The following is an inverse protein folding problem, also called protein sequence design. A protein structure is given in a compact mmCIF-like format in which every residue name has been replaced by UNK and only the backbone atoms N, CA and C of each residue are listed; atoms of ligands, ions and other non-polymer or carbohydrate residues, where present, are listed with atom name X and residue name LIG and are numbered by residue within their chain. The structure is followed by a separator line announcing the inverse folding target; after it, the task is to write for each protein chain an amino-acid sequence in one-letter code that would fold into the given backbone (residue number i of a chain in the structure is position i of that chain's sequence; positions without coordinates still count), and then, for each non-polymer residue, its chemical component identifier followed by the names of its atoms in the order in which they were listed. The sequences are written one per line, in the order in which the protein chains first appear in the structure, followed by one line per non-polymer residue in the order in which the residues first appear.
data_IF_975998899718
#
_entry.id   IF_975998899718
#
_cell.length_a   1.000
_cell.length_b   1.000
_cell.length_c   1.000
_cell.angle_alpha   90.00
_cell.angle_beta   90.00
_cell.angle_gamma   90.00
#
_symmetry.space_group_name_H-M   'P 1'
#
loop_
_entity.id
_entity.type
_entity.pdbx_description
1 polymer ?
#
# COMPACT_ATOMS: atom_id res chain seq x y z
N UNK A 1 -13.33 -9.34 32.69
CA UNK A 1 -14.39 -9.72 31.01
C UNK A 1 -14.02 -11.06 30.49
N UNK A 2 -15.20 -11.87 30.21
CA UNK A 2 -15.35 -12.99 30.08
C UNK A 2 -15.31 -13.27 28.40
N UNK A 3 -14.01 -13.49 27.94
CA UNK A 3 -13.66 -13.93 26.56
C UNK A 3 -14.33 -15.18 25.42
N UNK A 4 -15.24 -15.72 26.46
CA UNK A 4 -15.83 -17.20 26.05
C UNK A 4 -16.54 -17.21 24.81
N UNK A 5 -17.34 -16.08 24.51
CA UNK A 5 -18.29 -16.11 23.77
C UNK A 5 -17.84 -15.01 22.52
N UNK A 6 -16.62 -14.33 22.68
CA UNK A 6 -16.21 -13.36 21.78
C UNK A 6 -15.25 -13.95 20.85
N UNK A 7 -15.60 -14.21 19.21
CA UNK A 7 -14.52 -14.11 18.27
C UNK A 7 -13.77 -13.76 17.83
N UNK A 8 -12.06 -14.36 17.77
CA UNK A 8 -11.04 -13.81 17.76
C UNK A 8 -10.96 -12.84 17.32
N UNK A 9 -11.63 -12.70 15.90
CA UNK A 9 -11.63 -11.31 15.20
C UNK A 9 -12.02 -10.24 15.73
N UNK A 10 -13.00 -10.11 16.58
CA UNK A 10 -13.29 -9.10 17.82
C UNK A 10 -13.10 -8.69 19.01
N UNK A 11 -11.85 -9.73 19.58
CA UNK A 11 -11.00 -9.49 20.31
C UNK A 11 -9.80 -9.01 19.79
N UNK A 12 -9.34 -9.17 18.58
CA UNK A 12 -8.10 -8.39 17.84
C UNK A 12 -8.97 -6.69 17.89
N UNK A 13 -10.28 -7.06 17.47
CA UNK A 13 -10.89 -5.67 16.65
C UNK A 13 -10.92 -4.67 18.12
N UNK A 14 -11.43 -5.29 19.36
CA UNK A 14 -11.17 -4.71 20.59
C UNK A 14 -9.57 -4.06 20.86
N UNK A 15 -8.98 -4.64 20.74
CA UNK A 15 -7.51 -4.81 21.45
C UNK A 15 -7.12 -3.50 20.24
N UNK A 16 -7.06 -3.55 18.90
CA UNK A 16 -6.30 -2.35 18.23
C UNK A 16 -7.54 -1.22 17.88
N UNK A 17 -8.67 -0.78 18.86
CA UNK A 17 -9.52 0.49 18.88
C UNK A 17 -9.54 0.51 20.32
N UNK A 18 -8.30 0.47 20.97
CA UNK A 18 -8.81 0.80 21.90
C UNK A 18 -8.15 2.07 22.60
N UNK A 19 -8.12 2.61 23.33
CA UNK A 19 -7.96 4.13 23.45
C UNK A 19 -6.52 4.81 23.84
N UNK A 20 -6.13 4.06 24.12
CA UNK A 20 -4.21 3.66 24.67
C UNK A 20 -3.64 2.70 24.36
N UNK A 21 -2.57 2.39 24.40
CA UNK A 21 -1.44 1.73 24.42
C UNK A 21 -1.90 0.57 25.72
N UNK A 22 -1.59 1.24 27.01
CA UNK A 22 -2.35 -0.01 28.21
C UNK A 22 -3.13 0.02 28.44
N UNK A 23 -4.27 0.32 27.44
CA UNK A 23 -5.22 -0.49 27.80
C UNK A 23 -5.30 -1.77 26.56
N UNK A 24 -4.91 -1.14 25.43
CA UNK A 24 -4.38 -2.45 24.73
C UNK A 24 -3.61 -3.66 25.03
N UNK A 25 -2.73 -3.41 25.83
CA UNK A 25 -1.97 -4.61 26.80
C UNK A 25 -2.86 -5.21 27.62
N UNK A 26 -3.21 -4.31 28.44
CA UNK A 26 -4.27 -4.86 29.41
C UNK A 26 -5.12 -6.21 28.94
N UNK A 27 -5.82 -5.93 27.57
CA UNK A 27 -6.77 -6.28 26.87
C UNK A 27 -6.31 -7.66 26.49
N UNK A 28 -5.01 -7.52 25.88
CA UNK A 28 -4.23 -8.61 25.72
C UNK A 28 -3.90 -9.60 26.66
N UNK A 29 -3.63 -8.92 27.20
CA UNK A 29 -3.17 -9.40 28.95
C UNK A 29 -4.11 -10.67 29.07
N UNK A 30 -5.54 -10.65 29.09
CA UNK A 30 -6.64 -10.89 29.41
C UNK A 30 -7.10 -11.83 28.66
N UNK A 31 -6.86 -11.84 27.15
CA UNK A 31 -7.04 -12.90 25.82
C UNK A 31 -5.70 -13.39 25.76
N UNK A 32 -4.48 -13.62 26.36
CA UNK A 32 -3.26 -13.86 25.46
C UNK A 32 -3.46 -15.45 25.17
N UNK A 33 -3.85 -16.24 26.07
CA UNK A 33 -4.22 -18.02 25.43
C UNK A 33 -4.69 -17.52 24.39
N UNK A 34 -5.32 -17.04 23.87
CA UNK A 34 -6.29 -17.40 22.47
C UNK A 34 -5.55 -16.42 21.03
N UNK A 35 -4.19 -15.67 22.00
CA UNK A 35 -3.67 -14.71 21.03
C UNK A 35 -2.35 -15.48 20.42
N UNK A 36 -1.73 -16.32 20.64
CA UNK A 36 -0.24 -17.32 21.16
C UNK A 36 0.23 -16.80 19.43
N UNK A 37 -0.52 -16.89 18.38
CA UNK A 37 -0.21 -16.68 16.74
C UNK A 37 -0.16 -15.33 16.53
N UNK A 38 -0.45 -13.99 17.36
CA UNK A 38 -0.84 -13.06 16.93
C UNK A 38 0.27 -11.56 17.38
N UNK A 39 0.33 -11.26 16.42
CA UNK A 39 1.39 -9.64 16.24
C UNK A 39 0.81 -8.57 16.26
N UNK A 40 0.52 -7.70 16.65
CA UNK A 40 0.17 -6.45 16.83
C UNK A 40 0.77 -5.21 16.70
N UNK A 41 0.87 -3.96 15.89
CA UNK A 41 1.48 -3.03 15.59
C UNK A 41 0.74 -1.71 16.28
N UNK A 42 1.37 -1.13 17.10
CA UNK A 42 0.92 0.17 17.16
C UNK A 42 1.37 1.34 17.09
N UNK A 43 0.48 2.55 15.93
CA UNK A 43 1.39 3.72 15.74
C UNK A 43 1.15 4.69 17.55
N UNK A 44 2.52 4.95 17.92
CA UNK A 44 2.67 5.48 19.16
C UNK A 44 3.47 6.60 19.49
N UNK A 45 3.38 7.63 20.30
CA UNK A 45 4.97 8.39 20.83
C UNK A 45 5.60 7.51 21.56
N UNK A 46 5.39 6.36 21.72
CA UNK A 46 6.63 5.38 22.81
C UNK A 46 6.78 4.48 21.75
N UNK A 47 7.59 3.65 22.13
CA UNK A 47 8.19 2.63 21.71
C UNK A 47 9.45 3.12 20.47
N UNK A 48 9.97 1.74 19.68
CA UNK A 48 10.95 1.69 18.81
C UNK A 48 11.00 2.34 17.83
N UNK A 49 11.50 3.32 16.48
CA UNK A 49 11.57 4.27 15.44
C UNK A 49 11.91 2.62 14.42
N UNK A 50 11.18 2.10 13.83
CA UNK A 50 11.00 1.51 12.98
C UNK A 50 12.37 1.40 11.67
N UNK A 51 13.59 1.87 11.91
CA UNK A 51 14.09 2.22 11.08
C UNK A 51 13.58 3.29 10.68
N UNK A 52 14.29 3.47 9.28
CA UNK A 52 13.92 4.50 8.23
C UNK A 52 12.69 4.23 7.22
N UNK A 53 11.90 3.51 7.87
CA UNK A 53 10.65 3.06 7.26
C UNK A 53 9.64 3.88 8.00
N UNK A 54 9.95 4.99 8.08
CA UNK A 54 9.03 6.52 8.54
C UNK A 54 8.89 7.53 8.16
N UNK A 55 7.65 7.86 8.08
CA UNK A 55 7.24 9.44 7.45
C UNK A 55 7.94 10.19 7.34
N UNK A 56 8.57 10.85 6.45
CA UNK A 56 10.06 11.78 5.59
C UNK A 56 9.21 12.50 4.27
N UNK A 57 9.18 13.59 4.47
CA UNK A 57 9.31 14.49 3.47
C UNK A 57 10.72 15.61 2.80
N UNK A 58 11.01 15.32 1.76
CA UNK A 58 11.86 15.76 1.44
C UNK A 58 11.83 17.42 0.56
N UNK A 59 13.07 17.84 0.48
CA UNK A 59 13.12 19.53 0.09
C UNK A 59 11.95 19.20 -1.48
N UNK A 60 12.60 18.18 -2.50
CA UNK A 60 11.83 18.08 -3.30
C UNK A 60 10.44 18.10 -3.81
N UNK A 61 9.70 17.67 -2.83
CA UNK A 61 8.62 17.19 -2.40
C UNK A 61 8.44 15.37 -2.69
N UNK A 62 9.42 14.81 -2.96
CA UNK A 62 9.55 13.16 -2.58
C UNK A 62 8.86 13.26 -1.03
N UNK A 63 8.87 11.82 -1.22
CA UNK A 63 8.55 11.08 0.22
C UNK A 63 8.45 9.66 0.51
N UNK A 64 9.42 9.36 1.42
CA UNK A 64 9.09 7.96 2.53
C UNK A 64 7.78 8.66 2.94
N UNK A 65 7.01 7.30 3.26
CA UNK A 65 5.48 6.73 3.65
C UNK A 65 5.63 5.88 4.02
N UNK A 66 5.34 5.04 5.44
CA UNK A 66 4.96 4.07 6.00
C UNK A 66 3.49 3.68 6.12
N UNK A 67 3.28 2.73 6.57
CA UNK A 67 1.79 2.74 7.18
C UNK A 67 1.30 3.36 8.19
N UNK A 68 2.37 3.53 9.41
CA UNK A 68 1.87 4.03 10.85
C UNK A 68 1.52 5.77 10.36
N UNK A 69 0.77 6.18 12.03
CA UNK A 69 0.63 7.92 11.82
C UNK A 69 1.94 8.55 12.02
N UNK A 70 2.45 7.69 12.93
CA UNK A 70 3.65 8.22 13.78
C UNK A 70 5.06 7.77 13.16
N UNK A 71 6.03 8.49 13.49
CA UNK A 71 7.63 7.61 13.53
C UNK A 71 7.96 6.43 14.22
N UNK A 72 7.25 5.77 15.62
CA UNK A 72 7.36 5.28 16.12
C UNK A 72 6.30 4.32 16.39
N UNK A 73 6.42 2.95 16.46
CA UNK A 73 5.64 2.14 17.09
C UNK A 73 5.57 1.11 18.49
N UNK A 74 4.55 0.94 18.75
CA UNK A 74 4.96 0.26 20.02
C UNK A 74 4.32 -1.62 19.30
N UNK A 75 5.08 -2.35 19.65
CA UNK A 75 4.44 -3.82 19.13
C UNK A 75 4.30 -4.76 20.44
N UNK A 76 2.83 -5.78 19.91
CA UNK A 76 2.44 -6.49 21.58
C UNK A 76 2.36 -8.34 20.07
N UNK A 77 3.35 -9.01 21.13
CA UNK A 77 3.24 -10.32 20.96
C UNK A 77 3.15 -10.97 21.74
N UNK A 78 3.49 -12.76 22.33
CA UNK A 78 3.91 -13.05 23.44
C UNK A 78 5.33 -13.00 23.70
N UNK A 79 6.24 -13.28 23.55
CA UNK A 79 7.35 -12.29 23.97
C UNK A 79 7.84 -11.61 24.27
N UNK A 80 7.00 -10.57 23.59
CA UNK A 80 6.92 -8.94 24.13
C UNK A 80 6.53 -8.81 25.01
N UNK A 81 5.16 -9.50 25.31
CA UNK A 81 4.67 -9.41 26.35
C UNK A 81 5.23 -9.81 27.57
N UNK A 82 5.80 -10.72 27.35
CA UNK A 82 6.45 -11.58 28.63
C UNK A 82 7.84 -10.74 29.04
N UNK A 83 8.62 -10.03 28.19
CA UNK A 83 9.56 -9.19 28.47
C UNK A 83 8.90 -7.84 29.18
N UNK A 84 7.95 -7.22 28.80
CA UNK A 84 7.51 -6.28 29.30
C UNK A 84 7.38 -6.47 30.74
N UNK A 85 6.38 -7.45 31.10
CA UNK A 85 6.68 -8.07 32.60
C UNK A 85 7.76 -7.84 33.62
N UNK A 86 8.90 -8.22 33.10
CA UNK A 86 9.89 -7.59 33.53
C UNK A 86 10.57 -6.29 33.12
N UNK A 87 10.04 -5.51 32.92
CA UNK A 87 10.44 -3.92 32.82
C UNK A 87 11.15 -3.28 31.59
N UNK A 88 11.47 -4.23 30.57
CA UNK A 88 11.80 -3.92 29.54
C UNK A 88 11.45 -5.07 28.10
N UNK A 89 11.07 -4.61 27.25
CA UNK A 89 11.11 -5.17 25.97
C UNK A 89 12.74 -4.92 24.86
N UNK A 90 12.83 -6.08 24.29
CA UNK A 90 13.30 -5.71 23.34
C UNK A 90 13.28 -6.67 21.80
N UNK A 91 12.92 -6.37 20.89
CA UNK A 91 12.21 -6.88 19.64
C UNK A 91 13.04 -6.59 18.70
N UNK A 92 13.97 -7.10 17.72
CA UNK A 92 14.53 -7.04 16.49
C UNK A 92 13.22 -6.91 15.72
N UNK A 93 14.11 -5.98 14.55
CA UNK A 93 13.32 -5.72 13.21
C UNK A 93 13.96 -5.16 12.28
N UNK A 94 13.33 -5.68 11.14
CA UNK A 94 13.97 -5.37 9.73
C UNK A 94 12.96 -4.73 8.90
N UNK A 95 13.24 -3.74 8.15
CA UNK A 95 12.35 -2.82 7.34
C UNK A 95 13.39 -2.86 5.73
N UNK A 96 12.55 -2.14 4.58
CA UNK A 96 12.13 -2.23 3.20
C UNK A 96 11.99 -0.99 3.27
N UNK A 97 12.32 -0.01 1.72
CA UNK A 97 12.22 1.28 1.47
C UNK A 97 11.62 0.34 0.22
N UNK A 98 10.60 0.40 -0.62
CA UNK A 98 10.39 0.14 -1.96
C UNK A 98 10.37 1.50 -2.46
N UNK A 99 10.97 1.61 -3.51
CA UNK A 99 10.76 2.93 -4.11
C UNK A 99 9.90 2.01 -5.64
N UNK A 100 9.00 2.96 -5.90
CA UNK A 100 7.87 2.83 -7.17
C UNK A 100 8.64 3.29 -8.29
N UNK A 101 7.89 2.63 -9.48
CA UNK A 101 8.23 3.17 -10.81
C UNK A 101 8.34 4.26 -11.66
N UNK A 102 7.54 4.97 -10.98
CA UNK A 102 7.64 6.87 -10.71
C UNK A 102 9.45 7.33 -10.35
N UNK A 103 9.44 7.12 -9.05
CA UNK A 103 10.41 7.55 -8.25
C UNK A 103 12.21 6.90 -9.11
N UNK A 104 12.04 5.92 -9.94
CA UNK A 104 13.07 5.29 -10.96
C UNK A 104 13.02 6.56 -11.70
N UNK A 105 11.92 6.93 -12.44
CA UNK A 105 12.03 7.45 -13.72
C UNK A 105 12.81 9.31 -13.58
N UNK A 106 12.42 9.31 -11.97
CA UNK A 106 12.78 10.87 -10.91
C UNK A 106 14.45 10.72 -11.06
N UNK A 107 14.64 9.55 -10.32
CA UNK A 107 16.18 9.07 -10.24
C UNK A 107 17.31 9.12 -11.13
N UNK A 108 16.86 8.05 -12.08
CA UNK A 108 17.66 7.18 -13.14
C UNK A 108 18.60 8.43 -14.03
N UNK A 109 17.56 9.13 -14.23
CA UNK A 109 18.12 10.40 -15.57
C UNK A 109 18.88 11.34 -14.76
N UNK A 110 19.31 10.91 -13.30
CA UNK A 110 20.98 11.60 -12.94
C UNK A 110 21.39 10.83 -12.14
N UNK A 111 21.70 9.59 -12.50
CA UNK A 111 23.04 8.70 -12.62
C UNK A 111 24.17 9.13 -13.49
N UNK A 112 24.97 8.50 -12.77
CA UNK A 112 26.38 8.69 -13.70
C UNK A 112 26.32 8.41 -15.21
N UNK A 113 26.62 9.12 -16.15
CA UNK A 113 26.77 8.41 -17.53
C UNK A 113 25.13 8.68 -18.26
N UNK A 114 24.17 8.91 -17.56
CA UNK A 114 22.75 9.00 -18.02
C UNK A 114 22.19 10.75 -18.52
N UNK A 115 23.20 11.56 -17.76
CA UNK A 115 22.88 13.15 -18.54
C UNK A 115 23.87 13.85 -17.96
N UNK A 116 24.73 14.61 -19.07
CA UNK A 116 25.95 15.44 -18.77
C UNK A 116 25.55 16.56 -17.67
N UNK A 117 24.62 16.81 -16.67
CA UNK A 117 23.95 17.80 -15.92
C UNK A 117 24.11 18.37 -14.31
N UNK A 118 24.41 17.42 -13.87
CA UNK A 118 24.81 17.05 -12.10
C UNK A 118 23.77 16.59 -12.08
N UNK A 119 23.59 16.66 -10.04
CA UNK A 119 22.40 16.51 -9.53
C UNK A 119 21.73 17.43 -9.00
N UNK A 120 20.78 18.09 -9.37
CA UNK A 120 19.55 19.00 -8.59
C UNK A 120 19.99 19.10 -7.49
N UNK A 121 20.45 20.23 -7.14
CA UNK A 121 20.81 19.89 -5.26
C UNK A 121 19.34 19.78 -4.45
N UNK A 122 18.06 19.94 -5.00
CA UNK A 122 16.15 18.87 -4.69
C UNK A 122 16.60 17.79 -4.59
N UNK A 123 17.55 16.73 -5.23
CA UNK A 123 17.35 15.09 -5.58
C UNK A 123 18.80 14.83 -4.62
N UNK A 124 19.61 15.64 -4.17
CA UNK A 124 20.88 14.87 -3.68
C UNK A 124 20.40 14.72 -2.64
N UNK A 125 19.18 15.48 -1.71
CA UNK A 125 18.92 14.75 -0.48
C UNK A 125 18.73 13.40 -0.26
N UNK A 126 17.57 13.45 -1.69
CA UNK A 126 17.13 11.53 -1.65
C UNK A 126 18.48 10.93 -1.80
N UNK A 127 19.28 11.10 -2.61
CA UNK A 127 20.94 10.07 -3.34
C UNK A 127 20.81 9.58 -1.70
N UNK A 128 21.29 10.98 -1.02
CA UNK A 128 22.14 11.03 0.36
C UNK A 128 21.54 10.13 1.34
N UNK A 129 19.99 10.13 1.22
CA UNK A 129 19.24 9.02 1.93
C UNK A 129 19.75 7.99 1.72
N UNK A 130 19.27 7.87 0.09
CA UNK A 130 19.35 5.95 -0.16
C UNK A 130 21.02 5.64 -0.08
N UNK A 131 21.96 6.21 -0.58
CA UNK A 131 23.29 6.08 -0.18
C UNK A 131 23.45 5.86 1.62
N UNK A 132 22.57 6.62 2.40
CA UNK A 132 22.66 6.24 4.25
C UNK A 132 23.51 4.36 3.99
N UNK A 133 24.23 4.18 4.64
CA UNK A 133 24.51 2.42 5.02
C UNK A 133 23.46 1.66 5.22
N UNK A 134 22.57 2.45 6.47
CA UNK A 134 21.18 2.06 7.52
C UNK A 134 20.10 1.93 6.39
N UNK A 135 20.29 2.39 5.11
CA UNK A 135 19.23 2.62 4.26
C UNK A 135 19.05 1.88 3.15
N UNK A 136 17.96 0.66 3.33
CA UNK A 136 17.74 -0.45 2.58
C UNK A 136 16.25 -0.22 1.68
N UNK A 137 16.91 -0.17 0.17
CA UNK A 137 15.63 -0.04 -1.01
C UNK A 137 15.40 -0.96 -1.50
N UNK A 138 14.38 -1.15 -1.94
CA UNK A 138 14.27 -2.61 -2.78
C UNK A 138 13.14 -1.96 -4.48
N UNK A 139 13.22 -3.16 -5.18
CA UNK A 139 12.56 -3.04 -6.51
C UNK A 139 10.98 -3.28 -6.32
N UNK A 140 10.38 -3.82 -5.33
CA UNK A 140 9.16 -4.81 -5.18
C UNK A 140 8.32 -4.26 -6.29
N UNK A 141 7.82 -2.76 -6.38
CA UNK A 141 6.53 -1.80 -7.08
C UNK A 141 6.48 -2.50 -8.23
N UNK A 142 8.04 -2.09 -8.90
CA UNK A 142 8.06 -2.27 -10.27
C UNK A 142 8.11 -3.66 -11.05
N UNK A 143 8.59 -4.37 -9.87
CA UNK A 143 9.02 -5.74 -10.54
C UNK A 143 7.25 -6.54 -10.79
N UNK A 144 6.43 -6.19 -9.48
CA UNK A 144 4.71 -6.70 -9.69
C UNK A 144 4.62 -5.81 -11.21
N UNK A 145 4.48 -4.69 -11.11
CA UNK A 145 3.68 -3.99 -12.03
C UNK A 145 4.02 -4.59 -13.39
N UNK A 146 5.47 -5.29 -13.56
CA UNK A 146 5.99 -5.49 -15.47
C UNK A 146 6.04 -6.63 -15.55
N UNK A 147 5.38 -7.98 -14.10
CA UNK A 147 5.67 -9.01 -14.15
C UNK A 147 4.67 -9.98 -15.72
N UNK A 148 3.13 -8.93 -15.84
CA UNK A 148 2.24 -9.38 -16.52
C UNK A 148 3.29 -8.75 -18.68
N UNK A 149 4.11 -7.63 -18.26
CA UNK A 149 4.66 -7.22 -19.47
C UNK A 149 5.59 -8.06 -19.92
N UNK A 150 6.49 -8.69 -18.80
CA UNK A 150 7.56 -9.66 -19.28
C UNK A 150 6.95 -10.95 -19.42
N UNK A 151 5.50 -11.13 -19.22
CA UNK A 151 5.10 -12.63 -19.49
C UNK A 151 4.41 -12.38 -21.09
N UNK A 152 3.98 -11.31 -21.54
CA UNK A 152 3.62 -11.05 -22.85
C UNK A 152 4.68 -10.84 -23.90
N UNK A 153 6.15 -11.26 -23.48
CA UNK A 153 7.16 -11.10 -23.95
C UNK A 153 8.13 -9.89 -24.56
N UNK A 154 7.45 -8.78 -23.49
CA UNK A 154 7.40 -7.10 -24.15
C UNK A 154 8.81 -6.81 -23.06
N UNK A 155 9.32 -5.83 -23.60
CA UNK A 155 10.52 -4.89 -22.59
C UNK A 155 11.15 -5.96 -22.00
N UNK A 156 11.85 -6.90 -22.68
CA UNK A 156 12.97 -7.74 -21.23
C UNK A 156 13.77 -6.80 -21.66
N UNK A 157 14.97 -6.56 -22.41
CA UNK A 157 15.45 -5.30 -21.79
C UNK A 157 15.74 -4.10 -21.68
N UNK A 158 14.59 -3.36 -21.54
CA UNK A 158 14.34 -2.60 -20.88
C UNK A 158 14.33 -2.43 -19.20
N UNK A 159 13.54 -3.78 -19.44
CA UNK A 159 13.22 -4.33 -17.57
C UNK A 159 14.58 -4.62 -17.33
N UNK A 160 15.89 -5.60 -17.63
CA UNK A 160 16.90 -5.67 -17.28
C UNK A 160 17.84 -4.20 -17.40
N UNK A 161 17.70 -3.36 -18.38
CA UNK A 161 18.46 -1.96 -17.48
C UNK A 161 17.63 -1.39 -16.67
N UNK A 162 16.27 -1.30 -16.17
CA UNK A 162 15.87 -0.45 -15.51
C UNK A 162 16.51 -1.18 -13.91
N UNK A 163 16.72 -2.46 -13.77
CA UNK A 163 16.69 -3.84 -12.91
C UNK A 163 18.29 -3.24 -12.61
N UNK A 164 19.12 -3.24 -13.92
CA UNK A 164 20.28 -2.64 -13.62
C UNK A 164 20.54 -1.44 -12.29
N UNK A 165 19.48 -0.09 -13.14
CA UNK A 165 19.55 1.04 -12.17
C UNK A 165 19.32 0.75 -10.52
N UNK A 166 17.97 -0.05 -10.45
CA UNK A 166 17.94 0.07 -9.19
C UNK A 166 19.25 -0.85 -8.48
N UNK A 167 20.02 -1.88 -8.94
CA UNK A 167 21.26 -1.86 -8.58
C UNK A 167 22.12 -1.19 -7.81
N UNK A 168 22.08 0.31 -9.06
CA UNK A 168 23.06 1.20 -9.11
C UNK A 168 22.09 1.82 -7.26
N UNK A 169 21.09 2.49 -7.53
CA UNK A 169 20.54 2.93 -5.96
C UNK A 169 20.71 2.02 -5.32
N UNK A 170 20.88 0.95 -4.99
CA UNK A 170 21.24 0.09 -3.63
C UNK A 170 22.35 0.05 -3.44
N UNK A 171 23.14 0.57 -3.66
CA UNK A 171 24.98 0.57 -3.79
C UNK A 171 25.46 1.46 -4.41
N UNK A 172 24.98 2.74 -3.77
CA UNK A 172 25.32 4.02 -4.25
C UNK A 172 26.79 4.06 -3.36
N UNK A 173 27.66 4.81 -3.90
CA UNK A 173 29.12 4.95 -2.75
C UNK A 173 28.80 6.14 -2.36
N UNK A 174 28.47 6.36 -1.15
CA UNK A 174 28.27 7.50 -0.57
C UNK A 174 29.59 8.40 -0.15
N UNK A 175 30.64 7.95 -0.36
CA UNK A 175 31.78 8.19 -0.29
C UNK A 175 32.55 9.73 -1.64
N UNK A 176 31.88 8.72 -2.62
CA UNK A 176 32.17 9.71 -4.02
C UNK A 176 30.81 10.44 -3.95
N UNK A 177 29.63 10.12 -3.96
CA UNK A 177 28.47 10.82 -3.81
C UNK A 177 29.01 12.18 -3.08
N UNK A 178 28.91 12.15 -2.13
CA UNK A 178 29.88 13.58 -1.06
C UNK A 178 30.72 14.31 -1.69
N UNK A 179 31.74 13.67 -2.11
CA UNK A 179 33.11 14.17 -2.51
C UNK A 179 33.07 14.61 -4.17
N UNK A 180 32.15 13.80 -4.71
CA UNK A 180 31.43 14.76 -6.02
C UNK A 180 30.29 15.11 -6.62
N UNK A 181 29.42 14.73 -6.14
CA UNK A 181 28.17 15.07 -6.30
C UNK A 181 27.52 14.33 -7.32
N UNK A 182 28.29 13.17 -7.46
CA UNK A 182 28.49 12.00 -8.60
C UNK A 182 27.34 10.73 -7.92
N UNK A 183 26.41 10.26 -8.86
CA UNK A 183 25.26 8.92 -7.96
C UNK A 183 26.78 8.09 -8.70
N UNK A 184 27.11 7.12 -8.67
CA UNK A 184 27.94 5.90 -9.15
C UNK A 184 27.60 4.67 -8.15
N UNK A 185 27.85 3.35 -8.38
CA UNK A 185 27.89 1.83 -7.70
C UNK A 185 29.61 1.47 -6.94
N UNK A 186 28.80 1.57 -5.74
CA UNK A 186 30.26 0.65 -5.12
C UNK A 186 30.92 -0.83 -5.73
N UNK A 187 29.82 -1.46 -6.98
CA UNK A 187 29.98 -2.34 -7.22
C UNK A 187 30.25 -2.36 -8.84
N UNK A 188 31.33 -3.46 -9.76
CA UNK A 188 31.63 -3.19 -10.82
C UNK A 188 30.13 -3.70 -12.11
N UNK A 189 30.30 -3.19 -13.27
CA UNK A 189 29.42 -3.44 -14.33
C UNK A 189 28.89 -5.16 -14.45
N UNK A 190 30.08 -5.79 -14.08
CA UNK A 190 30.18 -6.70 -14.22
C UNK A 190 29.09 -7.59 -12.88
N UNK A 191 28.61 -7.27 -11.97
CA UNK A 191 27.98 -7.30 -10.73
C UNK A 191 27.20 -6.82 -10.82
N UNK A 192 27.26 -5.70 -11.47
CA UNK A 192 25.74 -5.10 -11.55
C UNK A 192 24.89 -6.03 -12.68
N UNK A 193 25.74 -6.70 -13.72
CA UNK A 193 24.91 -7.02 -14.73
C UNK A 193 24.55 -8.07 -13.99
N UNK A 194 25.00 -8.97 -13.31
CA UNK A 194 25.13 -10.52 -13.12
C UNK A 194 23.66 -10.21 -11.88
N UNK A 195 23.67 -9.03 -10.82
CA UNK A 195 22.46 -8.71 -9.72
C UNK A 195 21.53 -8.46 -10.54
N UNK A 196 21.66 -7.84 -12.00
CA UNK A 196 20.09 -7.81 -12.82
C UNK A 196 19.66 -8.74 -13.23
N UNK A 197 20.54 -9.94 -13.95
CA UNK A 197 20.15 -11.02 -14.24
C UNK A 197 19.52 -11.96 -13.29
N UNK A 198 20.23 -11.91 -12.45
CA UNK A 198 19.62 -12.72 -10.62
C UNK A 198 18.43 -12.47 -10.60
N UNK A 199 17.63 -11.19 -10.32
CA UNK A 199 16.50 -10.00 -10.53
C UNK A 199 15.51 -10.59 -11.58
N UNK A 200 15.80 -10.71 -13.22
CA UNK A 200 15.28 -10.82 -13.97
C UNK A 200 14.96 -12.42 -14.21
N UNK A 201 16.03 -13.45 -13.66
CA UNK A 201 15.72 -14.89 -13.31
C UNK A 201 14.32 -15.00 -12.36
N UNK A 202 14.26 -14.27 -11.62
CA UNK A 202 13.25 -14.50 -10.13
C UNK A 202 12.22 -13.78 -11.07
N UNK A 203 11.77 -12.93 -11.53
CA UNK A 203 11.05 -12.73 -12.39
C UNK A 203 10.18 -13.41 -13.00
N UNK A 204 11.19 -14.26 -13.83
CA UNK A 204 10.81 -15.82 -14.99
C UNK A 204 9.89 -16.82 -14.39
N UNK A 205 10.72 -16.61 -12.75
CA UNK A 205 10.43 -18.24 -11.52
C UNK A 205 9.06 -17.82 -10.99
N UNK A 206 8.93 -16.23 -10.80
CA UNK A 206 7.35 -15.58 -10.41
C UNK A 206 6.30 -15.45 -11.69
N UNK A 207 6.60 -15.46 -12.52
CA UNK A 207 5.72 -15.65 -13.91
C UNK A 207 5.36 -17.39 -13.85
N UNK A 208 6.15 -18.18 -13.97
CA UNK A 208 5.92 -19.64 -13.45
C UNK A 208 4.88 -20.10 -12.46
N UNK A 209 4.66 -19.28 -11.33
CA UNK A 209 3.30 -19.65 -10.93
C UNK A 209 2.36 -18.97 -11.26
N UNK A 210 1.55 -19.56 -12.10
CA UNK A 210 0.27 -19.11 -12.79
C UNK A 210 -0.67 -19.08 -11.39
N UNK A 211 -0.35 -19.49 -10.18
CA UNK A 211 -1.74 -19.04 -9.28
C UNK A 211 -1.37 -17.66 -8.77
N UNK A 212 0.29 -17.89 -8.36
CA UNK A 212 0.55 -16.18 -8.06
C UNK A 212 0.45 -15.21 -9.47
N UNK A 213 0.76 -15.47 -10.47
CA UNK A 213 0.35 -14.30 -11.69
C UNK A 213 -1.52 -13.99 -11.74
N UNK A 214 -2.35 -15.41 -11.59
CA UNK A 214 -3.94 -14.68 -11.28
C UNK A 214 -4.55 -13.94 -10.22
N UNK A 215 -3.66 -14.40 -9.36
CA UNK A 215 -3.17 -13.18 -7.83
C UNK A 215 -3.42 -11.54 -8.01
N UNK A 216 -2.00 -11.80 -8.68
CA UNK A 216 -1.53 -10.59 -9.31
C UNK A 216 -2.31 -9.61 -10.30
N UNK A 217 -3.03 -10.20 -11.21
CA UNK A 217 -3.85 -9.78 -12.10
C UNK A 217 -5.29 -9.24 -11.31
N UNK A 218 -5.74 -10.02 -10.34
CA UNK A 218 -7.14 -10.08 -9.96
C UNK A 218 -6.87 -8.81 -9.08
N UNK A 219 -5.77 -8.61 -8.47
CA UNK A 219 -5.68 -7.66 -7.37
C UNK A 219 -5.02 -6.02 -8.01
N UNK A 220 -4.77 -6.36 -8.86
CA UNK A 220 -4.61 -4.98 -10.01
C UNK A 220 -6.25 -4.66 -10.70
N UNK A 221 -6.79 -5.69 -11.29
CA UNK A 221 -7.94 -5.22 -11.54
C UNK A 221 -9.05 -4.81 -10.31
N UNK A 222 -9.18 -5.28 -9.28
CA UNK A 222 -9.71 -5.21 -8.06
C UNK A 222 -9.63 -3.72 -8.10
N UNK A 223 -8.49 -2.70 -8.06
CA UNK A 223 -8.33 -1.95 -7.46
C UNK A 223 -8.94 -0.82 -9.04
N UNK A 224 -8.02 -1.14 -9.97
CA UNK A 224 -8.79 -0.34 -11.32
C UNK A 224 -10.83 -0.57 -11.44
N UNK A 225 -11.61 -1.74 -10.88
CA UNK A 225 -12.91 -1.48 -11.22
C UNK A 225 -13.21 -0.57 -10.01
N UNK A 226 -12.99 -0.36 -8.67
CA UNK A 226 -13.27 0.67 -7.53
C UNK A 226 -12.40 2.12 -8.45
N UNK A 227 -11.30 2.14 -8.98
CA UNK A 227 -11.15 3.75 -9.27
C UNK A 227 -11.91 3.96 -10.68
N UNK A 228 -12.16 3.30 -11.99
CA UNK A 228 -13.42 3.48 -12.78
C UNK A 228 -14.71 3.91 -11.73
N UNK A 229 -15.43 3.10 -11.14
CA UNK A 229 -16.43 3.26 -10.34
C UNK A 229 -16.43 4.60 -9.80
N UNK A 230 -15.45 5.13 -8.94
CA UNK A 230 -15.20 6.38 -8.41
C UNK A 230 -15.55 7.47 -9.29
N UNK A 231 -14.85 7.09 -10.87
CA UNK A 231 -14.58 8.57 -11.86
C UNK A 231 -15.65 8.03 -12.68
N UNK A 232 -16.64 7.25 -12.80
CA UNK A 232 -17.70 7.16 -13.25
C UNK A 232 -18.53 7.89 -12.51
N UNK A 233 -18.88 7.46 -10.76
CA UNK A 233 -20.19 7.90 -10.24
C UNK A 233 -19.58 9.82 -10.26
N UNK A 234 -18.40 10.06 -10.07
CA UNK A 234 -17.90 11.66 -9.85
C UNK A 234 -18.05 12.27 -11.26
N UNK A 235 -18.07 11.88 -12.24
CA UNK A 235 -18.45 12.22 -13.81
C UNK A 235 -19.58 12.07 -14.22
N UNK A 236 -20.46 11.30 -13.81
CA UNK A 236 -21.63 11.17 -14.25
C UNK A 236 -22.87 12.50 -13.25
N UNK A 237 -22.44 12.70 -12.24
CA UNK A 237 -22.93 13.58 -11.61
C UNK A 237 -22.02 14.35 -10.61
N UNK A 238 -21.52 15.48 -11.00
CA UNK A 238 -20.67 16.03 -10.19
C UNK A 238 -21.13 17.04 -8.74
N UNK A 239 -22.26 17.23 -9.40
CA UNK A 239 -23.04 18.08 -8.30
C UNK A 239 -24.16 17.13 -7.35
N UNK A 240 -23.89 15.78 -7.05
CA UNK A 240 -24.69 15.06 -6.35
C UNK A 240 -24.00 15.15 -5.22
N UNK A 241 -24.52 15.14 -3.86
CA UNK A 241 -24.30 14.76 -2.50
C UNK A 241 -23.44 13.76 -2.43
N UNK A 242 -21.99 13.92 -1.30
CA UNK A 242 -21.33 13.16 -0.93
C UNK A 242 -22.17 12.26 -0.69
N UNK A 243 -23.65 12.00 0.32
CA UNK A 243 -23.75 10.62 0.60
C UNK A 243 -24.54 9.89 -0.27
N UNK A 244 -24.59 10.16 -1.69
CA UNK A 244 -26.04 10.02 -2.93
C UNK A 244 -24.32 9.30 -3.54
N UNK A 245 -23.19 9.85 -3.65
CA UNK A 245 -22.35 9.12 -4.36
C UNK A 245 -21.51 8.02 -3.70
N UNK A 246 -21.57 8.47 -2.33
CA UNK A 246 -21.05 7.29 -1.65
C UNK A 246 -21.47 5.75 -1.39
N UNK A 247 -23.07 6.09 -1.00
CA UNK A 247 -24.01 4.72 -1.31
C UNK A 247 -24.33 4.68 -2.93
N UNK A 248 -24.22 4.73 -3.81
CA UNK A 248 -24.10 4.47 -4.67
C UNK A 248 -22.65 3.62 -4.93
N UNK A 249 -21.22 3.94 -4.36
CA UNK A 249 -19.88 3.36 -4.83
C UNK A 249 -20.07 2.41 -3.50
N UNK A 250 -20.91 2.19 -1.97
CA UNK A 250 -21.00 1.06 -1.31
C UNK A 250 -21.83 0.21 -1.79
N UNK A 251 -22.76 0.55 -2.27
CA UNK A 251 -23.59 -0.89 -3.31
C UNK A 251 -22.98 -1.13 -4.51
N UNK A 252 -22.22 -0.64 -4.87
CA UNK A 252 -20.99 -1.33 -6.17
C UNK A 252 -20.17 -2.30 -5.44
N UNK A 253 -18.94 -1.96 -4.16
CA UNK A 253 -18.67 -2.66 -3.65
C UNK A 253 -19.20 -3.78 -3.23
N UNK A 254 -20.53 -3.62 -2.52
CA UNK A 254 -21.29 -4.84 -1.92
C UNK A 254 -21.52 -5.85 -3.05
N UNK A 255 -22.43 -5.20 -4.05
CA UNK A 255 -23.30 -6.13 -4.76
C UNK A 255 -22.74 -6.17 -6.01
N UNK A 256 -21.52 -5.54 -6.07
CA UNK A 256 -20.73 -5.72 -7.87
C UNK A 256 -19.13 -6.40 -7.88
N UNK A 257 -18.67 -5.90 -6.70
CA UNK A 257 -17.21 -6.66 -6.25
C UNK A 257 -17.54 -7.86 -5.49
N UNK A 258 -19.01 -7.68 -4.09
CA UNK A 258 -18.79 -8.72 -3.62
C UNK A 258 -17.51 -8.51 -2.16
N UNK A 259 -17.30 -7.48 -2.11
CA UNK A 259 -16.22 -6.80 -1.31
C UNK A 259 -16.26 -5.57 -0.79
N UNK A 260 -15.86 -4.84 0.61
CA UNK A 260 -15.84 -3.78 0.98
C UNK A 260 -14.50 -3.19 1.67
N UNK A 261 -13.72 -2.46 0.75
CA UNK A 261 -12.58 -2.20 1.65
C UNK A 261 -12.51 -1.14 2.03
N UNK A 262 -12.22 -0.67 3.18
CA UNK A 262 -12.42 0.46 3.81
C UNK A 262 -11.62 1.35 3.59
N UNK A 263 -10.03 1.13 2.80
CA UNK A 263 -9.26 2.20 2.36
C UNK A 263 -9.81 2.46 1.12
N UNK A 264 -10.19 2.02 0.12
CA UNK A 264 -10.62 2.09 -0.98
C UNK A 264 -12.23 3.39 -0.95
N UNK A 265 -12.92 2.95 0.40
CA UNK A 265 -14.30 3.85 0.75
C UNK A 265 -13.85 5.28 0.63
N UNK A 266 -12.39 4.62 1.42
CA UNK A 266 -11.75 5.73 2.09
C UNK A 266 -11.34 7.48 0.97
N UNK A 267 -10.51 6.40 0.19
CA UNK A 267 -9.89 7.23 -1.04
C UNK A 267 -11.55 7.66 -1.89
N UNK A 268 -12.60 6.77 -2.32
CA UNK A 268 -13.69 7.34 -2.91
C UNK A 268 -14.21 8.39 -2.17
N UNK A 269 -14.94 8.65 -0.43
CA UNK A 269 -14.92 10.02 -0.13
C UNK A 269 -14.36 11.13 -0.29
N UNK A 270 -12.33 11.10 -0.07
CA UNK A 270 -11.85 12.10 -0.21
C UNK A 270 -12.15 12.55 -1.90
N UNK A 271 -12.22 11.75 -3.07
CA UNK A 271 -12.20 12.46 -4.10
C UNK A 271 -13.77 12.48 -4.33
N UNK A 272 -15.14 12.19 -4.12
CA UNK A 272 -16.27 12.46 -3.85
C UNK A 272 -16.44 14.24 -3.57
N UNK A 273 -15.56 14.52 -2.17
CA UNK A 273 -15.74 15.23 -1.29
C UNK A 273 -14.74 16.42 -1.90
N UNK A 274 -13.64 16.28 -2.51
CA UNK A 274 -12.78 17.69 -3.31
C UNK A 274 -12.73 17.40 -4.59
N UNK A 275 -13.49 16.61 -5.43
CA UNK A 275 -13.21 16.37 -6.81
C UNK A 275 -11.57 16.46 -7.44
N UNK A 276 -11.54 17.72 -8.48
CA UNK A 276 -10.54 17.34 -8.88
C UNK A 276 -9.20 18.10 -8.21
N UNK A 277 -9.94 18.34 -7.08
CA UNK A 277 -9.00 18.81 -6.19
C UNK A 277 -8.14 17.79 -5.89
N UNK A 278 -8.83 16.67 -5.44
CA UNK A 278 -7.99 16.13 -4.93
C UNK A 278 -6.57 15.49 -6.56
N UNK A 279 -5.39 15.78 -5.93
CA UNK A 279 -4.09 15.23 -6.82
C UNK A 279 -4.01 13.82 -7.55
N UNK A 280 -4.67 13.18 -6.93
CA UNK A 280 -4.36 11.82 -7.30
C UNK A 280 -5.27 11.95 -8.76
N UNK A 281 -6.35 12.28 -8.40
CA UNK A 281 -7.48 12.25 -9.49
C UNK A 281 -7.90 13.37 -10.84
N UNK A 282 -6.59 14.28 -10.26
CA UNK A 282 -6.84 15.53 -11.26
C UNK A 282 -6.59 15.40 -12.38
N UNK A 283 -6.37 14.60 -13.16
CA UNK A 283 -5.85 14.60 -14.55
C UNK A 283 -7.46 13.50 -15.27
N UNK A 284 -8.08 12.86 -14.31
CA UNK A 284 -9.19 12.48 -14.63
C UNK A 284 -10.52 12.76 -15.03
N UNK A 285 -10.77 13.51 -16.20
CA UNK A 285 -11.85 14.54 -16.82
C UNK A 285 -12.71 13.54 -17.99
N UNK A 286 -14.07 13.96 -18.39
CA UNK A 286 -14.81 13.66 -19.57
C UNK A 286 -13.85 13.77 -20.85
N UNK A 287 -13.00 14.56 -21.33
CA UNK A 287 -12.31 15.44 -21.98
C UNK A 287 -11.30 14.41 -22.36
N UNK A 288 -10.28 13.63 -21.46
CA UNK A 288 -9.24 13.08 -21.25
C UNK A 288 -9.81 11.66 -22.34
N UNK A 289 -10.34 11.72 -23.61
CA UNK A 289 -10.99 10.13 -23.93
C UNK A 289 -10.55 9.39 -24.24
N UNK A 290 -8.80 9.19 -24.88
CA UNK A 290 -8.12 7.86 -25.13
C UNK A 290 -7.03 7.78 -23.79
N UNK A 291 -7.10 8.43 -22.95
CA UNK A 291 -6.41 8.43 -22.20
C UNK A 291 -6.90 7.72 -20.01
N UNK A 292 -7.92 8.08 -20.31
CA UNK A 292 -8.74 7.76 -18.81
C UNK A 292 -8.46 6.01 -18.78
N UNK A 293 -9.01 5.47 -19.26
CA UNK A 293 -8.72 4.17 -18.69
C UNK A 293 -7.16 3.51 -18.53
N UNK A 294 -6.80 3.84 -19.38
CA UNK A 294 -5.03 4.14 -19.52
C UNK A 294 -4.44 4.93 -17.89
N UNK A 295 -4.84 5.83 -18.11
CA UNK A 295 -4.79 6.41 -16.34
C UNK A 295 -5.16 5.75 -15.34
N UNK A 296 -6.44 4.99 -15.61
CA UNK A 296 -6.76 4.83 -14.14
C UNK A 296 -6.46 3.03 -13.52
N UNK A 297 -5.87 2.57 -15.17
CA UNK A 297 -5.42 1.31 -14.91
C UNK A 297 -3.53 1.60 -14.22
N UNK A 298 -2.80 2.58 -14.43
CA UNK A 298 -1.83 3.03 -13.65
C UNK A 298 -1.94 3.21 -12.43
N UNK A 299 -3.14 4.01 -12.33
CA UNK A 299 -3.05 4.40 -10.98
C UNK A 299 -3.62 3.39 -10.16
N UNK A 300 -4.26 2.03 -10.60
CA UNK A 300 -4.74 1.24 -10.09
C UNK A 300 -3.47 0.11 -9.12
N UNK A 301 -2.25 0.29 -10.07
CA UNK A 301 -0.58 0.03 -9.28
C UNK A 301 -0.27 0.47 -8.03
N UNK A 302 -0.22 1.95 -8.07
CA UNK A 302 -0.28 2.68 -7.07
C UNK A 302 -1.01 2.47 -5.65
N UNK A 303 -2.33 2.25 -5.75
CA UNK A 303 -3.45 1.73 -4.72
C UNK A 303 -2.95 0.17 -4.30
N UNK A 304 -2.41 -0.40 -5.06
CA UNK A 304 -2.15 -1.66 -5.12
C UNK A 304 -1.10 -1.76 -4.07
N UNK A 305 -0.17 -1.29 -4.34
CA UNK A 305 1.14 -0.88 -3.87
C UNK A 305 1.02 -0.57 -2.32
N UNK A 306 -0.14 0.24 -1.97
CA UNK A 306 -0.24 0.57 -0.16
C UNK A 306 -0.58 -0.69 -0.02
N UNK A 307 -1.64 -1.65 -0.66
CA UNK A 307 -1.95 -2.49 0.14
C UNK A 307 -1.24 -4.03 -0.01
N UNK A 308 -0.19 -3.47 -0.91
CA UNK A 308 0.98 -4.71 -0.60
C UNK A 308 1.98 -4.42 0.78
N UNK A 309 2.12 -3.21 0.80
CA UNK A 309 2.90 -3.01 2.13
C UNK A 309 2.16 -3.24 3.28
N UNK A 310 1.10 -3.13 3.05
CA UNK A 310 -0.10 -3.67 4.42
C UNK A 310 0.32 -5.42 4.58
N UNK A 311 0.47 -5.74 3.65
CA UNK A 311 0.39 -7.60 3.75
C UNK A 311 1.77 -7.83 3.87
N UNK A 312 2.55 -6.93 3.57
CA UNK A 312 4.30 -6.90 3.91
C UNK A 312 4.63 -7.19 4.87
N UNK A 313 4.07 -6.33 5.88
CA UNK A 313 3.97 -6.57 7.63
C UNK A 313 3.89 -7.99 8.08
N UNK A 314 3.33 -8.58 7.34
CA UNK A 314 2.87 -9.79 7.23
C UNK A 314 4.83 -11.04 7.57
N UNK A 315 4.88 -10.51 6.37
CA UNK A 315 6.09 -11.31 6.49
C UNK A 315 7.44 -11.08 6.88
N UNK A 316 8.13 -12.15 7.27
CA UNK A 316 9.83 -12.02 8.16
C UNK A 316 10.61 -12.38 7.09
N UNK A 317 11.25 -11.64 6.07
CA UNK A 317 12.23 -11.48 5.44
C UNK A 317 13.33 -12.15 5.94
N UNK A 318 14.06 -11.80 7.02
CA UNK A 318 15.44 -11.85 8.02
C UNK A 318 15.13 -12.71 9.01
N UNK A 319 15.08 -14.06 9.29
CA UNK A 319 15.19 -14.96 10.23
C UNK A 319 15.61 -14.24 11.64
N UNK A 320 16.39 -13.34 11.87
CA UNK A 320 16.80 -12.33 13.10
C UNK A 320 15.36 -11.92 13.74
N UNK A 321 14.80 -11.23 12.16
CA UNK A 321 13.97 -10.15 12.53
C UNK A 321 12.62 -10.91 13.23
N UNK A 322 11.76 -9.97 14.70
CA UNK A 322 10.77 -10.69 15.10
C UNK A 322 9.53 -9.94 14.20
N UNK A 323 9.99 -8.64 13.31
CA UNK A 323 8.63 -7.55 12.78
C UNK A 323 9.23 -6.82 11.20
N UNK A 324 9.03 -6.77 10.31
CA UNK A 324 8.84 -6.04 9.36
C UNK A 324 8.28 -4.79 8.98
N UNK A 325 8.76 -3.90 8.97
CA UNK A 325 7.86 -2.56 8.44
C UNK A 325 8.49 -2.04 6.94
N UNK A 326 7.37 -2.20 5.93
CA UNK A 326 8.04 -1.64 4.83
C UNK A 326 6.92 -0.12 4.56
N UNK A 327 7.80 0.71 4.10
CA UNK A 327 7.53 2.26 3.19
C UNK A 327 7.70 2.65 1.96
N UNK A 328 7.57 3.15 1.44
CA UNK A 328 7.60 3.44 0.46
C UNK A 328 8.23 5.03 -0.03
N UNK A 329 9.27 4.74 -1.31
CA UNK A 329 9.43 5.98 -1.35
C UNK A 329 8.95 6.53 -2.86
N UNK A 330 8.00 7.69 -3.14
CA UNK A 330 7.82 8.03 -4.07
C UNK A 330 8.23 9.71 -4.33
N UNK A 331 7.85 10.25 -6.03
CA UNK A 331 7.70 11.37 -5.86
C UNK A 331 6.75 11.85 -6.51
N UNK A 332 5.52 10.98 -6.43
CA UNK A 332 3.81 11.81 -6.69
C UNK A 332 3.34 12.12 -5.58
N UNK A 333 3.04 13.46 -5.96
CA UNK A 333 2.34 14.37 -5.25
C UNK A 333 0.75 13.91 -4.71
N UNK A 334 0.63 14.02 -5.79
CA UNK A 334 -0.64 12.80 -6.01
C UNK A 334 -1.36 11.44 -5.05
N UNK A 335 -0.28 10.37 -5.77
CA UNK A 335 -0.38 9.41 -4.33
C UNK A 335 0.58 9.26 -2.92
N UNK A 336 1.02 10.19 -2.50
CA UNK A 336 1.20 10.41 -1.13
C UNK A 336 0.54 11.19 -0.27
N UNK A 337 -0.81 12.12 -1.23
CA UNK A 337 -1.99 12.65 -0.52
C UNK A 337 -3.05 11.39 -0.58
N UNK A 338 -2.97 10.62 -1.12
CA UNK A 338 -3.61 9.03 -1.24
C UNK A 338 -3.29 8.40 -0.07
N UNK A 339 -1.96 8.08 0.08
CA UNK A 339 -1.00 7.56 1.25
C UNK A 339 -1.61 8.24 2.81
N UNK A 340 -1.16 9.67 2.71
CA UNK A 340 -1.75 10.14 4.01
C UNK A 340 -3.08 10.09 4.15
N UNK A 341 -3.97 10.25 3.31
CA UNK A 341 -5.54 9.92 3.45
C UNK A 341 -5.95 8.61 4.73
N UNK A 342 -5.28 8.06 5.26
CA UNK A 342 -5.37 6.83 5.71
C UNK A 342 -4.31 5.92 6.60
N UNK A 343 -3.60 6.46 6.86
CA UNK A 343 -2.66 6.05 8.14
C UNK A 343 -3.04 4.91 9.70
N UNK A 344 -2.35 4.21 9.42
CA UNK A 344 -2.79 3.02 10.60
C UNK A 344 -2.42 3.51 11.84
N UNK A 345 -3.59 3.49 12.82
CA UNK A 345 -3.34 3.26 14.33
C UNK A 345 -2.76 2.49 14.79
N UNK A 346 -3.36 1.11 14.12
CA UNK A 346 -2.83 -0.26 14.48
C UNK A 346 -3.13 -1.36 13.88
N UNK A 347 -2.47 -2.14 13.72
CA UNK A 347 -2.26 -3.20 12.79
C UNK A 347 -2.30 -4.53 13.28
N UNK A 348 -2.71 -5.52 12.99
CA UNK A 348 -2.79 -6.73 13.99
C UNK A 348 -2.76 -8.09 13.09
N UNK A 349 -2.20 -8.81 13.01
CA UNK A 349 -2.01 -10.07 12.29
C UNK A 349 -1.83 -11.68 12.79
N UNK A 350 -1.63 -12.86 12.10
CA UNK A 350 -1.81 -13.76 12.71
C UNK A 350 -0.40 -14.27 12.01
N UNK A 351 0.47 -14.89 12.52
CA UNK A 351 1.86 -15.28 11.83
C UNK A 351 1.40 -16.68 11.20
N UNK A 352 1.98 -16.55 10.19
CA UNK A 352 1.70 -17.53 9.07
C UNK A 352 0.62 -17.20 8.12
N UNK A 353 0.23 -16.16 8.31
CA UNK A 353 -1.55 -15.49 7.06
C UNK A 353 -0.95 -14.56 6.99
N UNK A 354 -1.23 -14.60 5.49
CA UNK A 354 -0.75 -12.92 4.49
C UNK A 354 -2.22 -12.11 4.18
N UNK A 355 -3.31 -12.30 5.64
CA UNK A 355 -3.82 -10.97 6.21
C UNK A 355 -3.42 -10.08 7.01
N UNK A 356 -3.23 -9.38 6.99
CA UNK A 356 -3.59 -8.57 7.91
C UNK A 356 -4.59 -7.73 8.01
N UNK A 357 -5.08 -7.33 9.75
CA UNK A 357 -6.05 -6.46 9.89
C UNK A 357 -5.80 -5.03 10.30
N UNK A 358 -5.67 -4.47 9.68
CA UNK A 358 -5.44 -2.93 9.73
C UNK A 358 -6.18 -2.23 10.38
N UNK A 359 -6.04 -1.59 11.36
CA UNK A 359 -7.13 0.08 11.72
C UNK A 359 -6.44 0.87 11.37
N UNK A 360 -7.43 1.48 10.75
CA UNK A 360 -6.84 3.16 10.47
C UNK A 360 -6.94 4.27 11.74
N UNK A 361 -6.25 5.19 11.30
CA UNK A 361 -7.02 6.40 12.23
C UNK A 361 -8.32 7.13 12.08
N UNK A 362 -8.56 7.67 13.00
CA UNK A 362 -9.77 8.46 12.84
C UNK A 362 -11.30 7.61 12.83
N UNK A 363 -12.12 8.23 12.42
CA UNK A 363 -13.62 7.64 12.75
C UNK A 363 -14.33 6.93 11.63
N UNK A 364 -13.73 5.58 11.96
CA UNK A 364 -14.47 4.52 10.77
C UNK A 364 -15.93 4.54 9.93
N UNK A 365 -16.61 5.15 11.03
CA UNK A 365 -18.33 5.29 10.86
C UNK A 365 -18.30 6.45 10.17
N UNK A 366 -17.91 7.39 10.12
CA UNK A 366 -17.96 8.91 9.44
C UNK A 366 -17.70 8.13 7.89
N UNK A 367 -16.19 7.62 7.83
CA UNK A 367 -15.88 7.04 6.49
C UNK A 367 -16.93 6.62 5.78
N UNK A 368 -17.68 5.29 6.10
CA UNK A 368 -18.78 4.71 5.47
C UNK A 368 -19.78 5.10 5.41
N UNK A 369 -20.21 6.47 5.84
CA UNK A 369 -21.45 7.26 5.89
C UNK A 369 -22.35 7.44 4.74
N UNK A 370 -22.99 7.05 4.33
CA UNK A 370 -24.14 6.89 3.47
C UNK A 370 -25.60 8.00 3.33
N UNK A 371 -25.91 8.42 4.60
CA UNK A 371 -27.12 9.32 5.16
C UNK A 371 -27.13 9.80 6.07
N UNK A 372 -26.59 9.58 7.22
CA UNK A 372 -26.03 10.22 8.18
C UNK A 372 -24.84 10.03 8.04
N UNK A 373 -24.08 11.38 9.22
CA UNK A 373 -23.10 11.85 9.16
C UNK A 373 -22.24 10.99 9.96
N UNK A 374 -22.86 9.94 10.82
CA UNK A 374 -22.74 9.07 11.68
C UNK A 374 -22.55 7.88 11.25
N UNK A 375 -22.69 7.47 9.93
CA UNK A 375 -21.96 6.05 9.61
C UNK A 375 -23.01 5.09 9.81
N UNK A 376 -24.26 4.95 11.01
CA UNK A 376 -24.68 3.97 11.61
C UNK A 376 -25.43 2.93 10.78
N UNK A 377 -26.11 3.80 9.90
CA UNK A 377 -27.26 3.52 8.55
C UNK A 377 -26.38 2.65 7.58
N UNK A 378 -25.29 2.73 7.27
CA UNK A 378 -24.28 2.09 6.58
C UNK A 378 -23.97 0.91 7.31
N UNK A 379 -23.50 0.90 8.26
CA UNK A 379 -23.06 -0.31 9.33
C UNK A 379 -24.37 -0.95 8.78
N UNK A 380 -25.61 -0.86 9.34
CA UNK A 380 -26.34 -1.73 9.50
C UNK A 380 -26.68 -2.43 7.95
N UNK A 381 -26.42 -1.22 7.28
CA UNK A 381 -27.02 -1.97 5.62
C UNK A 381 -25.94 -2.95 4.98
N UNK A 382 -24.52 -2.22 5.23
CA UNK A 382 -23.45 -3.22 4.43
C UNK A 382 -22.73 -3.89 5.63
N UNK A 383 -22.68 -3.80 6.73
CA UNK A 383 -21.91 -4.66 7.56
C UNK A 383 -22.66 -5.88 8.42
N UNK A 384 -23.65 -5.83 8.89
CA UNK A 384 -24.39 -6.85 9.63
C UNK A 384 -24.24 -8.55 8.74
N UNK A 385 -24.92 -9.05 9.99
CA UNK A 385 -24.25 -10.44 9.16
C UNK A 385 -24.83 -10.85 8.31
N UNK A 386 -26.18 -10.70 7.89
CA UNK A 386 -26.65 -11.29 6.30
C UNK A 386 -25.80 -10.70 5.22
N UNK A 387 -25.40 -9.08 5.34
CA UNK A 387 -24.97 -8.43 4.39
C UNK A 387 -23.56 -9.07 4.08
N UNK A 388 -22.95 -9.50 5.18
CA UNK A 388 -21.11 -10.34 5.27
C UNK A 388 -21.95 -11.65 4.40
N UNK A 389 -22.58 -12.53 5.07
CA UNK A 389 -22.92 -13.48 4.72
C UNK A 389 -23.56 -13.60 2.74
N UNK A 390 -24.35 -12.53 2.35
CA UNK A 390 -24.55 -12.30 0.90
C UNK A 390 -23.29 -11.91 0.54
N UNK A 391 -22.43 -11.18 0.50
CA UNK A 391 -20.92 -11.08 0.19
C UNK A 391 -20.34 -12.51 -0.46
N UNK A 392 -20.09 -13.07 1.32
CA UNK A 392 -19.48 -14.47 0.92
C UNK A 392 -19.98 -15.42 0.21
N UNK A 393 -21.36 -15.18 0.00
CA UNK A 393 -21.83 -16.36 -1.20
C UNK A 393 -22.02 -15.93 -2.57
N UNK A 394 -21.70 -14.60 -2.80
CA UNK A 394 -21.29 -13.76 -4.11
C UNK A 394 -19.60 -13.88 -4.26
N UNK A 395 -18.78 -14.31 -3.60
CA UNK A 395 -17.62 -13.81 -3.75
C UNK A 395 -16.68 -15.27 -4.69
N UNK A 396 -17.04 -15.93 -5.00
CA UNK A 396 -16.59 -17.19 -5.99
C UNK A 396 -16.91 -16.49 -6.75
N UNK A 397 -18.29 -16.58 -7.11
CA UNK A 397 -18.89 -16.66 -8.91
C UNK A 397 -18.24 -15.09 -9.10
N UNK A 398 -18.29 -13.65 -8.83
CA UNK A 398 -17.79 -12.55 -9.02
C UNK A 398 -16.69 -12.71 -9.24
N UNK A 399 -15.83 -13.02 -8.68
CA UNK A 399 -14.44 -13.54 -8.89
C UNK A 399 -13.67 -14.07 -10.10
N UNK A 400 -14.82 -15.44 -10.53
CA UNK A 400 -14.92 -16.37 -11.54
C UNK A 400 -14.87 -15.19 -12.95
N UNK A 401 -15.72 -14.41 -12.54
CA UNK A 401 -16.27 -13.29 -13.48
C UNK A 401 -15.81 -11.93 -13.50
N UNK A 402 -14.82 -11.65 -12.77
CA UNK A 402 -14.19 -10.58 -12.69
C UNK A 402 -13.98 -9.71 -14.06
N UNK A 403 -13.41 -10.21 -15.11
CA UNK A 403 -13.13 -9.45 -16.24
C UNK A 403 -14.44 -8.79 -16.81
N UNK A 404 -15.69 -9.31 -16.66
CA UNK A 404 -16.88 -9.43 -17.35
C UNK A 404 -17.13 -8.07 -16.21
N UNK A 405 -17.27 -7.62 -15.00
CA UNK A 405 -17.70 -6.79 -14.39
C UNK A 405 -16.70 -5.68 -14.71
N UNK A 406 -15.22 -5.61 -15.26
CA UNK A 406 -13.98 -4.76 -16.07
C UNK A 406 -14.59 -3.72 -16.83
N UNK A 407 -15.43 -5.00 -18.01
CA UNK A 407 -15.26 -4.59 -18.81
C UNK A 407 -17.02 -3.47 -18.60
N UNK A 408 -17.67 -3.63 -18.54
CA UNK A 408 -19.06 -3.71 -18.60
C UNK A 408 -18.55 -2.09 -17.59
N UNK A 409 -17.73 -1.59 -16.69
CA UNK A 409 -17.52 -0.06 -15.90
C UNK A 409 -16.74 0.56 -16.65
N UNK A 410 -15.61 -0.27 -17.88
CA UNK A 410 -14.94 0.33 -18.97
C UNK A 410 -15.73 1.11 -19.53
N UNK A 411 -17.00 0.20 -20.40
CA UNK A 411 -17.76 0.77 -20.90
C UNK A 411 -19.11 2.29 -20.43
N UNK A 412 -19.37 1.76 -19.01
CA UNK A 412 -20.25 2.63 -18.29
C UNK A 412 -19.09 4.16 -18.32
N UNK A 413 -17.90 3.99 -18.11
CA UNK A 413 -17.29 5.47 -18.20
C UNK A 413 -16.83 5.84 -19.11
N UNK A 414 -16.45 4.63 -20.66
CA UNK A 414 -16.50 5.51 -21.84
C UNK A 414 -17.53 6.33 -22.57
N UNK A 415 -18.94 5.73 -22.33
CA UNK A 415 -20.31 6.53 -22.64
C UNK A 415 -20.00 7.76 -21.53
N UNK A 416 -19.72 7.85 -20.12
CA UNK A 416 -20.21 8.90 -19.40
C UNK A 416 -19.19 10.15 -19.76
N UNK A 417 -17.76 9.87 -19.91
CA UNK A 417 -17.05 10.53 -21.05
C UNK A 417 -17.60 11.08 -22.37
N UNK A 418 -17.98 10.40 -22.91
CA UNK A 418 -18.64 11.12 -24.50
C UNK A 418 -19.68 11.94 -23.93
N UNK A 419 -20.18 12.04 -23.67
CA UNK A 419 -20.96 13.14 -22.98
C UNK A 419 -20.57 14.25 -22.61
#
# INVERSE_FOLDING_TARGET
MDFRDINIEQIVARICNSDNTGEAFRLYHLAAPLLKNYKFVFASDKGGKPGFAVNRTFAAGAAVRSLFKTDRVLVLDPDTALEMESGQSTYPIDYSISLDTNAMSYLVPHMAGKRGGGIPADFLEVFEFIASPEVNVDPIPYFTENLPNLADGKSADEIFENLKAYEILRTIDAKWLKSKGEVQSTLTEQELTTSAQHLLSKMYMDISDDSGMKRIKFRHQYMYACLIKMAAIQLKSPGAGICEKMSAFMEFCHSGLAAISVREVAVARAYFTRGQDLKFFGRIQKKSKKDILELLRNMAWDMWHVRQMEQSITFNPVKQARYFFPALLTFDRGFIEVMDLYSLKACAFKVGEFNPMPFFDGDAFKLIATDDENGASAVRKYFSEDAIATREAARSSVRANFSTVVETLEKELLMIASK
#
